data_IF_287857613212
#
_entry.id   IF_287857613212
#
_cell.length_a   1.000
_cell.length_b   1.000
_cell.length_c   1.000
_cell.angle_alpha   90.00
_cell.angle_beta   90.00
_cell.angle_gamma   90.00
#
_symmetry.space_group_name_H-M   'P 1'
#
loop_
_entity.id
_entity.type
_entity.pdbx_description
1 polymer ?
#
# COMPACT_ATOMS: atom_id res chain seq x y z
N UNK A 1 20.38 5.13 4.09
CA UNK A 1 19.77 6.42 5.34
C UNK A 1 18.45 5.16 4.76
N UNK A 2 17.47 5.14 6.40
CA UNK A 2 16.58 4.73 6.05
C UNK A 2 15.76 5.62 5.27
N UNK A 3 14.42 4.73 4.97
CA UNK A 3 13.34 4.93 3.99
C UNK A 3 12.14 5.58 4.73
N UNK A 4 11.76 6.10 5.17
CA UNK A 4 10.36 6.93 6.01
C UNK A 4 9.46 7.63 5.35
N UNK A 5 8.17 6.88 6.14
CA UNK A 5 6.68 7.84 5.72
C UNK A 5 6.21 7.47 6.47
N UNK A 6 4.72 8.25 6.58
CA UNK A 6 3.75 8.48 7.99
C UNK A 6 2.05 8.52 7.26
N UNK A 7 1.43 8.13 8.26
CA UNK A 7 -0.29 8.44 7.38
C UNK A 7 -0.16 10.15 7.37
N UNK A 8 -1.50 10.34 7.00
CA UNK A 8 -1.56 11.54 6.74
C UNK A 8 -1.65 12.64 8.14
N UNK A 9 -2.19 12.08 9.29
CA UNK A 9 -2.08 12.74 10.41
C UNK A 9 -0.45 12.93 11.46
N UNK A 10 0.59 11.98 11.26
CA UNK A 10 1.71 11.63 11.39
C UNK A 10 1.50 10.31 12.71
N UNK A 11 0.32 10.19 13.11
CA UNK A 11 0.51 9.23 14.28
C UNK A 11 0.75 7.97 14.03
N UNK A 12 1.06 7.73 12.82
CA UNK A 12 1.55 6.67 12.53
C UNK A 12 2.81 6.25 11.33
N UNK A 13 3.91 6.07 11.85
CA UNK A 13 5.34 6.41 11.58
C UNK A 13 5.86 5.00 11.00
N UNK A 14 6.20 5.00 9.48
CA UNK A 14 6.70 3.58 8.53
C UNK A 14 8.05 3.83 8.14
N UNK A 15 8.85 2.81 8.18
CA UNK A 15 10.52 2.92 8.18
C UNK A 15 11.15 1.71 7.35
N UNK A 16 10.97 1.70 5.94
CA UNK A 16 12.03 0.53 5.30
C UNK A 16 13.43 0.76 5.44
N UNK A 17 14.05 -0.22 5.08
CA UNK A 17 15.82 0.22 5.42
C UNK A 17 16.27 1.30 4.05
N UNK A 18 15.64 0.98 2.81
CA UNK A 18 15.82 1.96 1.66
C UNK A 18 14.42 2.23 0.93
N UNK A 19 14.38 2.93 0.21
CA UNK A 19 13.25 3.17 -0.98
C UNK A 19 13.67 1.75 -1.98
N UNK A 20 12.56 1.05 -1.60
CA UNK A 20 12.07 0.28 -2.95
C UNK A 20 12.28 0.99 -4.30
N UNK A 21 13.34 -0.19 -5.32
CA UNK A 21 13.47 0.63 -6.80
C UNK A 21 12.29 0.80 -7.50
N UNK A 22 11.35 -0.22 -7.29
CA UNK A 22 10.08 -0.05 -8.28
C UNK A 22 8.79 0.51 -7.43
N UNK A 23 7.96 0.48 -7.73
CA UNK A 23 6.44 0.46 -7.20
C UNK A 23 5.86 -0.58 -8.01
N UNK A 24 4.75 -0.85 -6.73
CA UNK A 24 3.27 -1.68 -7.89
C UNK A 24 1.79 -1.10 -7.79
N UNK A 25 1.68 -0.95 -8.96
CA UNK A 25 -0.17 -0.37 -9.34
C UNK A 25 -0.93 -1.51 -9.21
N UNK A 26 -2.04 -1.47 -8.03
CA UNK A 26 -3.41 -1.71 -8.55
C UNK A 26 -3.67 -1.47 -9.01
N UNK A 27 -5.06 -1.58 -10.04
CA UNK A 27 -6.02 -1.26 -10.72
C UNK A 27 -7.70 -1.99 -10.11
N UNK A 28 -7.54 -3.03 -9.36
CA UNK A 28 -8.43 -3.79 -8.97
C UNK A 28 -9.84 -2.72 -8.04
N UNK A 29 -10.86 -3.02 -8.36
CA UNK A 29 -11.74 -1.81 -7.31
C UNK A 29 -11.72 -1.53 -6.00
N UNK A 30 -11.37 -2.81 -5.35
CA UNK A 30 -11.06 -2.37 -3.44
C UNK A 30 -9.56 -1.63 -3.65
N UNK A 31 -8.67 -1.89 -4.43
CA UNK A 31 -7.31 -1.19 -4.21
C UNK A 31 -7.62 0.30 -4.76
N UNK A 32 -8.60 0.58 -5.62
CA UNK A 32 -8.65 2.04 -6.13
C UNK A 32 -9.75 2.57 -5.23
N UNK A 33 -10.61 1.59 -4.45
CA UNK A 33 -11.45 2.34 -2.96
C UNK A 33 -10.58 2.23 -1.86
N UNK A 34 -9.75 1.56 -1.64
CA UNK A 34 -8.61 2.03 -0.52
C UNK A 34 -7.84 2.42 -0.51
N UNK A 35 -6.97 3.23 -1.78
CA UNK A 35 -6.29 4.01 -2.21
C UNK A 35 -7.01 5.78 -2.85
N UNK A 36 -8.25 5.52 -2.26
CA UNK A 36 -9.19 7.22 -3.22
C UNK A 36 -8.43 7.24 -4.65
N UNK A 37 -8.19 6.80 -5.37
CA UNK A 37 -7.80 7.27 -7.02
C UNK A 37 -8.07 6.47 -7.75
N UNK A 38 -7.56 6.84 -9.40
CA UNK A 38 -7.69 5.31 -10.32
C UNK A 38 -6.84 3.83 -9.83
N UNK A 39 -5.99 4.51 -9.12
CA UNK A 39 -5.46 2.76 -8.32
C UNK A 39 -4.28 3.03 -7.10
N UNK A 40 -4.04 2.06 -6.72
CA UNK A 40 -3.27 2.31 -5.41
C UNK A 40 -1.79 1.83 -5.81
N UNK A 41 -1.06 2.87 -5.65
CA UNK A 41 0.58 2.67 -5.55
C UNK A 41 1.14 1.67 -4.57
N UNK A 42 1.79 0.77 -4.73
CA UNK A 42 2.47 -0.19 -3.32
C UNK A 42 3.95 -0.10 -3.59
N UNK A 43 4.42 -0.35 -2.33
CA UNK A 43 5.61 -1.39 -2.06
C UNK A 43 5.58 -2.76 -1.83
N UNK A 44 6.10 -3.99 -2.51
CA UNK A 44 5.86 -4.90 -1.99
C UNK A 44 7.33 -5.67 -1.36
N UNK A 45 7.05 -5.46 -0.22
CA UNK A 45 8.36 -6.01 0.81
C UNK A 45 7.91 -7.33 1.98
N UNK A 46 9.20 -7.37 2.39
CA UNK A 46 9.26 -8.25 3.11
C UNK A 46 8.78 -8.14 4.43
N UNK A 47 7.75 -8.51 5.03
CA UNK A 47 6.82 -8.06 6.68
C UNK A 47 8.04 -7.81 7.64
N UNK A 48 8.94 -8.72 7.53
CA UNK A 48 10.53 -8.29 8.32
C UNK A 48 11.44 -7.09 8.08
N UNK A 49 10.94 -6.81 6.87
CA UNK A 49 11.90 -5.36 6.64
C UNK A 49 11.08 -3.98 7.12
N UNK A 50 9.80 -4.12 7.42
CA UNK A 50 9.07 -2.76 7.65
C UNK A 50 8.48 -2.71 9.45
N UNK A 51 9.30 -1.90 9.45
CA UNK A 51 9.11 -1.63 10.67
C UNK A 51 7.53 -0.19 10.58
N UNK A 52 6.93 -0.51 12.01
CA UNK A 52 5.72 0.33 11.91
C UNK A 52 5.41 0.95 13.50
N UNK A 53 5.42 2.00 13.54
CA UNK A 53 5.57 2.87 14.90
C UNK A 53 4.03 3.31 15.07
N UNK A 54 3.45 3.10 16.24
CA UNK A 54 2.25 3.70 16.53
C UNK A 54 1.69 3.63 17.67
N UNK A 55 2.38 4.69 18.50
CA UNK A 55 2.68 5.13 20.03
C UNK A 55 1.01 5.48 20.39
N UNK A 56 -0.11 5.84 19.91
CA UNK A 56 -1.13 5.92 20.08
C UNK A 56 -1.84 4.72 19.69
N UNK A 57 -2.08 3.95 18.97
CA UNK A 57 -2.47 2.53 19.01
C UNK A 57 -3.73 2.54 18.33
N UNK A 58 -3.52 3.52 17.20
CA UNK A 58 -4.59 4.65 16.07
C UNK A 58 -4.33 2.98 15.09
N UNK A 59 -3.30 1.70 14.56
CA UNK A 59 -3.54 1.21 13.68
C UNK A 59 -4.99 0.28 13.91
N UNK A 60 -5.66 0.13 12.81
CA UNK A 60 -6.88 -0.41 12.86
C UNK A 60 -7.15 -1.70 11.66
N UNK A 61 -7.16 -2.70 11.65
CA UNK A 61 -7.32 -4.25 10.59
C UNK A 61 -8.90 -3.88 10.24
N UNK A 62 -9.04 -3.90 8.27
CA UNK A 62 -10.05 -4.45 7.84
C UNK A 62 -9.75 -5.42 7.25
N UNK A 63 -10.35 -6.59 7.59
CA UNK A 63 -10.56 -7.86 6.49
C UNK A 63 -11.23 -7.74 5.52
N UNK A 64 -10.84 -7.86 4.27
CA UNK A 64 -11.49 -7.30 3.04
C UNK A 64 -12.02 -8.42 2.74
N UNK A 65 -12.78 -8.96 2.50
CA UNK A 65 -13.66 -10.47 1.86
C UNK A 65 -14.26 -10.37 -0.04
N UNK A 66 -14.14 -8.58 0.11
CA UNK A 66 -14.68 -8.56 -1.56
C UNK A 66 -13.49 -8.34 -2.58
N UNK A 67 -12.12 -8.90 -2.63
CA UNK A 67 -11.32 -8.80 -3.55
C UNK A 67 -11.56 -9.67 -4.72
N UNK A 68 -11.14 -9.04 -5.76
CA UNK A 68 -10.54 -9.55 -6.83
C UNK A 68 -10.14 -10.94 -6.71
N UNK A 69 -8.92 -11.34 -6.04
CA UNK A 69 -8.31 -12.31 -5.69
C UNK A 69 -8.84 -13.93 -5.40
N UNK A 70 -10.02 -13.12 -4.49
CA UNK A 70 -11.03 -14.40 -3.58
C UNK A 70 -10.36 -14.19 -2.50
N UNK A 71 -9.25 -13.84 -2.48
CA UNK A 71 -8.49 -14.10 -0.65
C UNK A 71 -9.20 -12.75 0.19
N UNK A 72 -9.38 -13.36 1.42
CA UNK A 72 -9.52 -12.10 2.64
C UNK A 72 -7.87 -11.62 2.46
N UNK A 73 -7.80 -10.33 2.45
CA UNK A 73 -6.90 -9.05 2.31
C UNK A 73 -6.90 -8.34 3.77
N UNK A 74 -6.34 -8.53 4.49
CA UNK A 74 -6.28 -7.52 5.63
C UNK A 74 -5.50 -6.12 5.74
N UNK A 75 -6.27 -5.36 5.76
CA UNK A 75 -5.95 -3.68 5.46
C UNK A 75 -5.93 -3.15 6.74
N UNK A 76 -4.24 -2.93 6.66
CA UNK A 76 -3.71 -1.86 7.46
C UNK A 76 -4.09 -0.41 7.53
N UNK A 77 -5.05 0.81 8.13
CA UNK A 77 -4.93 1.97 8.23
C UNK A 77 -5.17 2.57 9.15
N UNK A 78 -4.86 4.08 9.48
CA UNK A 78 -5.05 4.69 10.44
C UNK A 78 -6.23 5.06 10.69
N UNK A 79 -6.86 4.81 12.30
CA UNK A 79 -8.30 4.75 12.27
C UNK A 79 -8.42 6.56 12.66
N UNK A 80 -7.45 7.25 12.83
CA UNK A 80 -8.01 8.94 13.07
C UNK A 80 -7.50 9.94 11.87
N UNK A 81 -6.95 9.14 10.88
CA UNK A 81 -7.15 10.04 9.52
C UNK A 81 -7.34 9.16 8.05
N UNK A 82 -7.68 7.86 8.28
CA UNK A 82 -8.17 7.19 7.22
C UNK A 82 -6.81 6.63 6.26
N UNK A 83 -6.09 7.10 6.59
CA UNK A 83 -4.49 6.83 5.32
C UNK A 83 -4.54 5.07 5.40
N UNK A 84 -4.66 4.22 4.07
CA UNK A 84 -4.23 3.20 4.63
C UNK A 84 -2.59 2.90 4.62
N UNK A 85 -1.99 2.10 5.44
CA UNK A 85 -1.08 1.53 5.49
C UNK A 85 -0.41 0.58 5.09
N UNK A 86 -0.25 -0.57 5.20
CA UNK A 86 -0.30 -1.37 4.55
C UNK A 86 -0.97 -2.92 4.64
N UNK A 87 -1.24 -3.56 3.80
CA UNK A 87 -1.90 -5.20 3.32
C UNK A 87 -1.55 -6.08 3.59
N UNK A 88 -1.83 -6.90 4.00
CA UNK A 88 -1.65 -8.72 4.29
C UNK A 88 -2.19 -9.48 3.12
N UNK A 89 -1.75 -11.03 2.58
CA UNK A 89 -2.61 -11.50 1.82
C UNK A 89 -2.13 -12.97 1.94
N UNK A 90 -2.95 -14.02 1.90
CA UNK A 90 -2.02 -15.01 2.09
C UNK A 90 -1.83 -15.95 0.92
N UNK A 91 -1.89 -14.81 -0.24
CA UNK A 91 -1.29 -15.47 -1.18
C UNK A 91 0.19 -14.42 -1.60
N UNK A 92 0.74 -14.15 -0.60
CA UNK A 92 1.98 -13.62 -0.47
C UNK A 92 2.17 -13.67 0.91
N UNK A 93 2.14 -15.14 1.40
CA UNK A 93 2.78 -14.92 2.92
C UNK A 93 4.39 -14.36 3.55
N UNK A 94 4.34 -13.31 4.33
CA UNK A 94 5.66 -12.84 5.07
C UNK A 94 5.97 -11.68 4.31
N UNK A 95 4.70 -10.93 3.24
CA UNK A 95 5.22 -9.97 2.46
C UNK A 95 4.29 -9.07 2.52
N UNK A 96 4.72 -7.57 2.58
CA UNK A 96 3.69 -6.37 3.30
C UNK A 96 3.17 -6.18 1.77
N UNK A 97 2.59 -5.61 1.53
CA UNK A 97 2.02 -4.31 0.73
C UNK A 97 1.82 -3.22 1.20
N UNK A 98 3.17 -2.39 1.29
CA UNK A 98 3.16 -1.06 1.65
C UNK A 98 2.81 -0.01 0.84
N UNK A 99 1.42 0.81 1.26
CA UNK A 99 1.18 1.91 0.67
C UNK A 99 2.15 3.08 0.19
N UNK A 100 2.66 3.00 -0.95
CA UNK A 100 3.78 3.71 -1.07
C UNK A 100 3.41 5.70 -1.38
N UNK A 101 2.03 5.63 -1.23
CA UNK A 101 1.56 7.35 -0.96
C UNK A 101 2.13 7.56 0.39
N UNK A 102 2.29 6.73 1.64
CA UNK A 102 3.03 7.55 2.60
C UNK A 102 4.04 8.16 2.97
N UNK A 103 4.81 7.83 1.90
CA UNK A 103 6.19 8.46 1.40
C UNK A 103 6.14 9.78 0.55
N UNK A 104 7.12 10.58 0.78
CA UNK A 104 7.55 11.56 0.09
C UNK A 104 7.68 11.88 -1.13
N UNK A 105 8.84 10.91 -1.31
CA UNK A 105 8.86 10.61 -2.89
C UNK A 105 9.04 8.95 -3.07
N UNK A 106 8.37 8.61 -4.12
CA UNK A 106 8.22 7.50 -5.11
C UNK A 106 8.23 7.28 -5.99
N UNK A 107 9.13 5.64 -6.05
CA UNK A 107 9.49 5.38 -7.19
C UNK A 107 9.14 5.16 -8.11
N UNK A 108 9.00 5.22 -9.80
CA UNK A 108 8.28 5.11 -10.59
C UNK A 108 8.41 3.29 -10.58
N UNK A 109 6.64 3.03 -11.06
CA UNK A 109 6.14 1.71 -11.37
C UNK A 109 7.04 1.04 -11.95
N UNK A 110 7.21 -0.33 -11.64
CA UNK A 110 7.93 -1.10 -12.68
C UNK A 110 6.57 -2.41 -13.13
N UNK A 111 5.77 -2.63 -12.47
CA UNK A 111 4.60 -3.52 -12.74
C UNK A 111 2.83 -2.65 -12.31
N UNK A 112 2.29 -3.44 -13.04
CA UNK A 112 0.78 -3.05 -13.11
C UNK A 112 0.15 -4.13 -13.25
N UNK A 113 -0.65 -4.59 -11.86
CA UNK A 113 -2.09 -5.46 -11.42
C UNK A 113 -2.90 -5.27 -11.32
N UNK A 114 -3.77 -6.17 -12.16
CA UNK A 114 -5.46 -5.78 -12.59
C UNK A 114 -5.63 -5.02 -13.49
N UNK A 115 -4.77 -4.92 -14.37
CA UNK A 115 -4.50 -3.88 -15.57
C UNK A 115 -5.86 -4.07 -16.12
N UNK A 116 -6.30 -4.96 -16.58
CA UNK A 116 -7.93 -4.83 -17.56
C UNK A 116 -8.81 -3.93 -16.37
N UNK A 117 -8.89 -3.71 -15.15
CA UNK A 117 -9.77 -2.62 -13.85
C UNK A 117 -8.98 -1.20 -14.43
N UNK A 118 -8.08 -1.18 -15.00
CA UNK A 118 -7.61 0.33 -15.74
C UNK A 118 -8.57 1.45 -15.80
N UNK A 119 -8.55 2.61 -15.32
CA UNK A 119 -9.32 3.16 -15.85
C UNK A 119 -9.23 3.80 -17.19
N UNK A 120 -9.64 4.32 -18.70
CA UNK A 120 -9.57 4.33 -19.90
C UNK A 120 -8.44 5.62 -19.46
N UNK A 121 -9.31 6.80 -19.07
CA UNK A 121 -8.54 7.98 -19.10
C UNK A 121 -6.99 8.32 -18.44
N UNK A 122 -6.41 7.08 -17.80
CA UNK A 122 -5.16 6.72 -17.02
C UNK A 122 -4.24 6.52 -17.79
N UNK A 123 -3.13 7.30 -18.10
CA UNK A 123 -1.98 6.99 -18.39
C UNK A 123 -0.99 6.63 -17.54
N UNK A 124 -0.17 6.07 -17.23
CA UNK A 124 1.04 5.80 -16.52
C UNK A 124 2.06 5.56 -17.09
N UNK A 125 3.06 6.31 -16.60
CA UNK A 125 4.76 6.06 -17.41
C UNK A 125 5.43 4.69 -16.39
N UNK A 126 5.76 3.55 -17.35
CA UNK A 126 6.07 2.43 -16.54
C UNK A 126 7.23 2.20 -16.84
N UNK A 127 8.46 3.23 -17.79
CA UNK A 127 9.71 3.31 -17.94
C UNK A 127 10.40 3.76 -17.41
#
# INVERSE_FOLDING_TARGET
>A
MSYSGHCNCGNISITLAQQPEKSVICHCSTCRRGGSGAFSINYFVDESDLKVEDPNGVLKVYNDHNTASGNIVQRHFCSNCASPVYGLSPRAPGKAFVKAGLFDSVSRPGMAVFGEQQQEWVTVDMA
#
